data_IF_636912696753
#
_entry.id   IF_636912696753
#
_cell.length_a   1.000
_cell.length_b   1.000
_cell.length_c   1.000
_cell.angle_alpha   90.00
_cell.angle_beta   90.00
_cell.angle_gamma   90.00
#
_symmetry.space_group_name_H-M   'P 1'
#
loop_
_entity.id
_entity.type
_entity.pdbx_description
1 polymer ?
#
# COMPACT_ATOMS: atom_id res chain seq x y z
N UNK A 1 -18.67 -23.62 4.05
CA UNK A 1 -18.26 -22.76 4.80
C UNK A 1 -17.40 -21.52 3.53
N UNK A 2 -18.11 -21.52 2.43
CA UNK A 2 -17.13 -20.67 1.29
C UNK A 2 -18.53 -19.48 1.28
N UNK A 3 -19.84 -19.85 1.09
CA UNK A 3 -20.65 -19.59 0.71
C UNK A 3 -21.01 -18.29 2.16
N UNK A 4 -21.03 -18.97 3.33
CA UNK A 4 -21.25 -18.24 4.69
C UNK A 4 -20.02 -17.13 4.64
N UNK A 5 -19.00 -17.16 4.01
CA UNK A 5 -18.07 -16.15 4.63
C UNK A 5 -17.67 -15.57 3.27
N UNK A 6 -18.64 -15.34 2.12
CA UNK A 6 -19.07 -14.36 1.26
C UNK A 6 -20.06 -13.47 1.55
N UNK A 7 -21.15 -14.26 2.33
CA UNK A 7 -22.73 -13.51 3.36
C UNK A 7 -21.90 -12.60 4.03
N UNK A 8 -21.15 -12.97 5.32
CA UNK A 8 -20.67 -12.07 5.93
C UNK A 8 -19.53 -10.99 5.55
N UNK A 9 -18.47 -11.44 4.51
CA UNK A 9 -17.85 -10.27 3.81
C UNK A 9 -18.99 -9.01 3.28
N UNK A 10 -19.88 -9.39 2.48
CA UNK A 10 -21.13 -9.19 2.02
C UNK A 10 -21.62 -7.95 2.88
N UNK A 11 -22.14 -8.33 3.88
CA UNK A 11 -22.82 -7.60 5.05
C UNK A 11 -21.79 -6.99 5.63
N UNK A 12 -20.62 -7.03 6.06
CA UNK A 12 -19.58 -6.37 6.08
C UNK A 12 -19.34 -4.95 5.42
N UNK A 13 -19.02 -5.29 4.27
CA UNK A 13 -19.08 -4.27 2.80
C UNK A 13 -20.30 -3.78 2.87
N UNK A 14 -21.19 -4.41 2.80
CA UNK A 14 -22.71 -3.42 3.01
C UNK A 14 -22.89 -2.38 4.15
N UNK A 15 -22.51 -2.73 5.47
CA UNK A 15 -22.81 -2.21 6.42
C UNK A 15 -21.75 -0.77 6.36
N UNK A 16 -20.29 -0.89 6.14
CA UNK A 16 -19.26 0.36 6.35
C UNK A 16 -19.25 0.85 5.24
N UNK A 17 -19.97 0.50 4.13
CA UNK A 17 -20.38 1.27 2.98
C UNK A 17 -21.65 2.42 3.16
N UNK A 18 -22.19 1.53 3.33
CA UNK A 18 -24.09 1.79 3.49
C UNK A 18 -24.09 2.94 4.33
N UNK A 19 -23.16 2.80 6.11
CA UNK A 19 -23.27 3.57 6.72
C UNK A 19 -22.44 5.20 7.23
N UNK A 20 -21.36 4.93 6.23
CA UNK A 20 -21.04 6.08 5.36
C UNK A 20 -21.16 7.20 4.44
N UNK A 21 -21.65 6.54 3.45
CA UNK A 21 -22.80 7.12 2.11
C UNK A 21 -24.11 7.66 2.43
N UNK A 22 -24.99 7.21 3.17
CA UNK A 22 -26.13 7.09 3.21
C UNK A 22 -26.08 8.80 4.04
N UNK A 23 -26.59 9.93 2.89
CA UNK A 23 -27.12 11.53 3.83
C UNK A 23 -27.42 11.52 4.96
N UNK A 24 -28.66 10.61 4.89
CA UNK A 24 -29.72 10.53 6.36
C UNK A 24 -29.82 10.18 7.70
N UNK A 25 -28.67 9.79 7.50
CA UNK A 25 -28.10 8.74 9.10
C UNK A 25 -27.21 9.91 9.48
N UNK A 26 -27.56 10.42 10.60
CA UNK A 26 -26.93 11.76 11.68
C UNK A 26 -25.69 10.74 12.36
N UNK A 27 -24.95 10.17 12.34
CA UNK A 27 -23.42 9.67 12.24
C UNK A 27 -22.65 10.74 11.86
N UNK A 28 -22.49 11.69 13.08
CA UNK A 28 -21.87 12.27 13.13
C UNK A 28 -20.50 11.66 13.63
N UNK A 29 -19.50 11.05 12.69
CA UNK A 29 -18.47 11.03 13.43
C UNK A 29 -17.37 11.90 13.44
N UNK A 30 -17.00 12.03 15.26
CA UNK A 30 -15.98 13.05 15.74
C UNK A 30 -15.00 13.33 14.71
N UNK A 31 -14.58 14.88 14.77
CA UNK A 31 -13.92 15.03 13.82
C UNK A 31 -12.32 14.70 14.77
N UNK A 32 -12.14 13.50 15.70
CA UNK A 32 -10.94 12.83 15.92
C UNK A 32 -11.14 11.32 15.17
N UNK A 33 -12.28 10.72 15.14
CA UNK A 33 -12.52 9.22 14.33
C UNK A 33 -12.10 9.46 12.86
N UNK A 34 -12.65 11.00 12.15
CA UNK A 34 -11.97 10.99 10.85
C UNK A 34 -11.14 11.41 10.40
N UNK A 35 -10.38 12.14 11.72
CA UNK A 35 -9.02 12.13 11.05
C UNK A 35 -8.26 10.47 11.64
N UNK A 36 -8.90 10.10 11.94
CA UNK A 36 -8.20 8.84 12.45
C UNK A 36 -8.31 7.99 11.31
N UNK A 37 -9.50 8.17 10.66
CA UNK A 37 -10.09 7.16 9.37
C UNK A 37 -9.06 7.60 8.14
N UNK A 38 -8.97 9.16 8.37
CA UNK A 38 -8.07 9.54 6.88
C UNK A 38 -6.61 9.32 7.03
N UNK A 39 -6.06 8.78 7.77
CA UNK A 39 -4.74 8.06 8.08
C UNK A 39 -4.83 6.27 7.67
N UNK A 40 -6.04 5.99 7.46
CA UNK A 40 -6.49 4.40 6.76
C UNK A 40 -5.62 4.47 5.44
N UNK A 41 -5.75 5.68 4.55
CA UNK A 41 -5.17 5.36 3.00
C UNK A 41 -3.67 5.34 2.80
N UNK A 42 -2.69 6.34 3.64
CA UNK A 42 -1.33 6.14 3.45
C UNK A 42 -0.99 4.73 4.85
N UNK A 43 -1.51 4.30 5.45
CA UNK A 43 -1.69 3.02 6.47
C UNK A 43 -1.38 2.07 5.66
N UNK A 44 -2.59 1.94 4.73
CA UNK A 44 -2.80 0.95 3.83
C UNK A 44 -1.96 0.48 2.98
N UNK A 45 -1.54 1.89 2.17
CA UNK A 45 -0.52 1.88 0.99
C UNK A 45 0.87 1.49 1.75
N UNK A 46 1.06 1.37 3.12
CA UNK A 46 2.32 1.16 4.08
C UNK A 46 2.29 -0.32 4.24
N UNK A 47 1.48 -1.00 4.49
CA UNK A 47 0.82 -2.25 4.64
C UNK A 47 1.28 -3.51 3.46
N UNK A 48 0.76 -2.70 2.00
CA UNK A 48 0.91 -3.33 0.57
C UNK A 48 2.36 -3.63 0.34
N UNK A 49 3.42 -2.01 0.20
CA UNK A 49 4.82 -2.26 -0.10
C UNK A 49 5.33 -2.78 0.85
N UNK A 50 5.19 -2.28 2.16
CA UNK A 50 6.07 -3.07 3.45
C UNK A 50 6.76 -4.46 2.95
N UNK A 51 5.40 -5.36 3.10
CA UNK A 51 6.13 -6.80 2.46
C UNK A 51 6.81 -6.98 1.40
N UNK A 52 6.34 -6.17 0.43
CA UNK A 52 7.05 -6.56 -1.27
C UNK A 52 8.23 -6.34 -1.18
N UNK A 53 8.87 -5.04 -0.08
CA UNK A 53 10.39 -4.69 -0.32
C UNK A 53 10.84 -5.33 0.74
N UNK A 54 10.37 -5.70 1.94
CA UNK A 54 11.08 -6.63 3.04
C UNK A 54 11.21 -8.20 3.12
N UNK A 55 9.99 -8.86 2.79
CA UNK A 55 9.66 -9.96 2.54
C UNK A 55 8.98 -10.97 1.29
N UNK A 56 9.93 -10.67 0.46
CA UNK A 56 9.46 -10.76 -1.17
C UNK A 56 9.51 -12.20 -1.41
N UNK A 57 10.27 -13.17 -0.96
CA UNK A 57 10.00 -14.53 -0.70
C UNK A 57 9.11 -15.12 0.65
N UNK A 58 8.63 -14.16 1.45
CA UNK A 58 8.76 -14.87 2.94
C UNK A 58 9.49 -14.96 4.17
N UNK A 59 10.54 -14.61 3.62
CA UNK A 59 11.96 -14.76 4.35
C UNK A 59 12.33 -13.21 4.60
N UNK A 60 12.91 -13.13 5.67
CA UNK A 60 13.59 -11.89 5.76
C UNK A 60 15.31 -12.50 5.49
N UNK A 61 15.43 -12.33 4.07
CA UNK A 61 16.82 -12.59 3.59
C UNK A 61 17.04 -11.17 2.90
N UNK A 62 18.04 -10.55 4.01
CA UNK A 62 18.78 -9.38 3.67
C UNK A 62 19.97 -9.30 2.65
N UNK A 63 19.92 -10.45 2.39
CA UNK A 63 21.23 -10.96 1.21
C UNK A 63 20.41 -10.96 -0.01
N UNK A 64 19.78 -11.18 -0.17
CA UNK A 64 19.02 -11.55 -1.76
C UNK A 64 17.97 -10.53 -1.81
N UNK A 65 17.53 -9.39 -0.83
CA UNK A 65 16.72 -8.57 -0.93
C UNK A 65 17.39 -7.21 -1.08
N UNK A 66 18.55 -7.40 -1.22
CA UNK A 66 19.07 -5.71 -1.65
C UNK A 66 18.85 -5.33 -2.86
N UNK A 67 18.55 -5.92 -3.69
CA UNK A 67 17.83 -4.86 -5.04
C UNK A 67 16.57 -4.72 -4.92
N UNK A 68 15.73 -4.86 -3.69
CA UNK A 68 14.40 -4.49 -3.57
C UNK A 68 14.75 -2.84 -2.50
N UNK A 69 14.97 -3.50 -1.79
CA UNK A 69 16.10 -2.41 -0.75
C UNK A 69 16.42 -1.09 -1.04
N UNK A 70 17.50 -1.79 -2.69
CA UNK A 70 18.32 -0.33 -3.17
C UNK A 70 17.30 -0.10 -4.14
N UNK A 71 15.90 -0.49 -5.08
CA UNK A 71 15.30 0.01 -5.54
C UNK A 71 14.05 1.03 -4.66
N UNK A 72 13.74 0.69 -3.20
CA UNK A 72 12.94 0.89 -2.61
C UNK A 72 13.33 2.62 -2.20
N UNK A 73 14.71 2.48 -1.68
CA UNK A 73 15.57 3.76 -1.11
C UNK A 73 15.76 4.44 -2.33
N UNK A 74 16.19 4.64 -3.33
CA UNK A 74 15.93 5.31 -4.77
C UNK A 74 14.99 5.63 -5.20
N UNK A 75 13.77 5.00 -4.82
CA UNK A 75 12.26 5.40 -5.53
C UNK A 75 11.94 6.59 -4.28
N UNK A 76 12.61 6.68 -2.55
CA UNK A 76 12.22 7.52 -2.12
C UNK A 76 13.13 8.81 -2.05
N UNK A 77 14.18 8.70 -2.30
CA UNK A 77 15.15 9.76 -2.57
C UNK A 77 14.25 10.16 -4.05
N UNK A 78 14.09 9.71 -4.84
CA UNK A 78 13.51 10.17 -5.92
C UNK A 78 12.57 11.28 -5.69
N UNK A 79 11.22 10.70 -5.22
CA UNK A 79 9.79 11.25 -4.58
C UNK A 79 10.29 12.34 -3.96
N UNK A 80 11.42 12.51 -2.91
CA UNK A 80 11.71 13.68 -2.26
C UNK A 80 12.10 14.96 -3.22
N UNK A 81 13.02 14.48 -4.15
CA UNK A 81 13.16 15.40 -5.18
C UNK A 81 13.01 15.95 -6.43
N UNK A 82 11.88 15.30 -6.92
CA UNK A 82 11.27 15.58 -7.98
C UNK A 82 9.88 15.74 -8.20
N UNK A 83 9.12 16.00 -6.73
CA UNK A 83 7.78 16.06 -6.80
C UNK A 83 6.78 15.55 -7.80
N UNK A 84 7.20 15.35 -8.61
CA UNK A 84 5.96 14.60 -10.16
C UNK A 84 6.70 12.95 -9.79
N UNK A 85 5.35 12.68 -9.60
CA UNK A 85 4.35 11.35 -9.17
C UNK A 85 4.82 10.51 -10.34
N UNK A 86 4.66 10.83 -11.66
CA UNK A 86 4.25 10.05 -12.73
C UNK A 86 6.02 9.78 -12.95
N UNK A 87 7.01 10.89 -13.15
CA UNK A 87 8.26 10.64 -13.18
C UNK A 87 9.20 9.70 -12.31
N UNK A 88 8.84 9.71 -11.09
CA UNK A 88 9.25 9.11 -9.88
C UNK A 88 9.28 7.65 -10.25
N UNK A 89 7.57 7.27 -10.61
CA UNK A 89 7.18 6.19 -10.68
C UNK A 89 8.46 5.59 -11.46
N UNK A 90 7.92 5.88 -12.55
CA UNK A 90 8.82 5.59 -14.86
C UNK A 90 10.21 5.43 -13.96
N UNK A 91 11.07 6.11 -13.50
CA UNK A 91 12.31 5.45 -13.15
C UNK A 91 12.61 5.09 -12.47
N UNK A 92 11.86 4.85 -11.18
CA UNK A 92 11.91 3.84 -10.21
C UNK A 92 11.51 2.91 -10.90
N UNK A 93 11.21 2.08 -11.57
CA UNK A 93 10.76 1.28 -12.35
C UNK A 93 11.77 0.76 -13.25
N UNK A 94 12.52 1.91 -14.25
CA UNK A 94 13.41 1.63 -14.69
C UNK A 94 14.61 1.23 -13.73
N UNK A 95 14.76 1.35 -12.72
CA UNK A 95 15.88 1.47 -11.65
C UNK A 95 16.02 -0.09 -11.01
N UNK A 96 14.67 -0.36 -10.81
CA UNK A 96 14.54 -1.69 -9.99
C UNK A 96 14.90 -3.00 -11.12
N UNK A 97 14.06 -2.94 -12.25
CA UNK A 97 14.42 -3.75 -13.83
C UNK A 97 15.62 -3.81 -14.15
N UNK A 98 16.85 -3.10 -13.98
CA UNK A 98 18.27 -2.40 -13.98
C UNK A 98 18.96 -3.39 -12.81
N UNK A 99 18.72 -3.51 -11.82
CA UNK A 99 18.70 -3.95 -10.39
C UNK A 99 19.06 -5.95 -10.92
N UNK A 100 17.28 -5.43 -10.77
CA UNK A 100 16.80 -7.26 -10.51
C UNK A 100 17.34 -8.34 -11.87
N UNK A 101 17.10 -7.53 -12.89
CA UNK A 101 17.45 -8.32 -14.40
C UNK A 101 19.14 -8.47 -15.02
N UNK A 102 19.56 -7.24 -14.51
CA UNK A 102 21.43 -7.33 -15.44
C UNK A 102 22.36 -7.69 -13.89
N UNK A 103 22.15 -7.44 -12.62
CA UNK A 103 23.08 -7.01 -11.28
C UNK A 103 23.05 -8.34 -10.55
N UNK A 104 21.75 -8.43 -10.47
CA UNK A 104 21.39 -9.55 -9.36
C UNK A 104 20.13 -10.76 -10.06
N UNK A 105 21.55 -11.64 -10.52
CA UNK A 105 20.95 -12.70 -11.50
C UNK A 105 20.90 -14.14 -10.76
#
# INVERSE_FOLDING_TARGET
>A
MTYLVILVLTAVVFISRYLFLEPKVPLRLSSSAQRFLSYASPAVLTAIWGPIVFLPHGELSLADNLPYMLAATFAVAMAWVTKNVLLTTIVSILVFLVLNLLIFK
#
